data_IF_869587694414
#
_entry.id   IF_869587694414
#
_cell.length_a   1.000
_cell.length_b   1.000
_cell.length_c   1.000
_cell.angle_alpha   90.00
_cell.angle_beta   90.00
_cell.angle_gamma   90.00
#
_symmetry.space_group_name_H-M   'P 1'
#
loop_
_entity.id
_entity.type
_entity.pdbx_description
1 polymer ?
#
# COMPACT_ATOMS: atom_id res chain seq x y z
N UNK A 1 22.50 -25.33 -17.01
CA UNK A 1 22.04 -25.72 -15.88
C UNK A 1 22.66 -24.45 -15.15
N UNK A 2 22.57 -23.02 -14.85
CA UNK A 2 23.39 -22.09 -14.19
C UNK A 2 21.88 -21.92 -13.33
N UNK A 3 21.92 -21.73 -11.94
CA UNK A 3 21.31 -21.31 -11.12
C UNK A 3 20.77 -19.83 -11.10
N UNK A 4 19.27 -19.82 -10.77
CA UNK A 4 19.14 -18.86 -10.84
C UNK A 4 17.87 -18.44 -9.39
N UNK A 5 18.88 -18.25 -8.37
CA UNK A 5 18.54 -18.30 -7.27
C UNK A 5 18.23 -16.27 -7.18
N UNK A 6 17.58 -15.41 -7.37
CA UNK A 6 17.25 -14.04 -7.25
C UNK A 6 16.72 -14.36 -5.71
N UNK A 7 17.96 -13.82 -4.98
CA UNK A 7 17.55 -13.58 -3.57
C UNK A 7 17.01 -12.23 -3.28
N UNK A 8 15.89 -12.62 -2.95
CA UNK A 8 14.43 -11.80 -2.49
C UNK A 8 14.88 -10.57 -1.28
N UNK A 9 15.37 -9.25 -2.11
CA UNK A 9 15.63 -8.39 -0.69
C UNK A 9 14.45 -7.54 -0.51
N UNK A 10 14.57 -8.40 1.02
CA UNK A 10 13.52 -7.03 1.97
C UNK A 10 13.96 -5.63 1.79
N UNK A 11 13.17 -4.93 1.69
CA UNK A 11 13.58 -3.29 1.42
C UNK A 11 13.65 -2.77 2.57
N UNK A 12 14.35 -2.28 2.30
CA UNK A 12 14.95 -1.25 4.06
C UNK A 12 14.73 0.20 4.73
N UNK A 13 13.99 -0.15 5.46
CA UNK A 13 13.36 1.10 5.92
C UNK A 13 14.54 1.55 6.89
N UNK A 14 14.59 3.09 7.20
CA UNK A 14 15.81 3.72 7.86
C UNK A 14 15.89 2.81 9.26
N UNK A 15 17.33 2.62 8.91
CA UNK A 15 18.39 2.02 10.12
C UNK A 15 17.72 1.80 11.60
N UNK A 16 17.25 0.32 12.21
CA UNK A 16 16.87 -0.03 13.25
C UNK A 16 15.84 -0.16 13.74
N UNK A 17 14.24 0.21 12.62
CA UNK A 17 12.62 -0.13 12.87
C UNK A 17 12.02 -0.79 11.73
N UNK A 18 12.83 -1.85 11.30
CA UNK A 18 12.21 -1.75 10.02
C UNK A 18 10.98 -2.93 10.31
N UNK A 19 11.17 -4.02 10.88
CA UNK A 19 9.76 -5.08 11.31
C UNK A 19 8.71 -4.07 12.07
N UNK A 20 9.00 -3.62 13.00
CA UNK A 20 8.02 -3.56 14.00
C UNK A 20 7.41 -1.91 13.76
N UNK A 21 8.16 -1.17 12.57
CA UNK A 21 7.21 -0.05 11.82
C UNK A 21 6.74 -0.28 10.84
N UNK A 22 6.38 -1.62 10.19
CA UNK A 22 5.89 -2.15 9.13
C UNK A 22 4.55 -3.10 9.95
N UNK A 23 4.94 -3.78 10.89
CA UNK A 23 3.85 -4.12 11.75
C UNK A 23 2.94 -3.38 12.63
N UNK A 24 3.54 -2.07 12.70
CA UNK A 24 2.88 -0.73 13.62
C UNK A 24 1.93 -0.49 12.61
N UNK A 25 2.14 0.03 11.28
CA UNK A 25 1.51 0.52 10.08
C UNK A 25 0.66 -0.36 9.77
N UNK A 26 0.66 -1.75 9.43
CA UNK A 26 -0.31 -2.63 9.05
C UNK A 26 -1.58 -2.72 9.76
N UNK A 27 -1.44 -2.51 11.07
CA UNK A 27 -2.78 -2.06 11.68
C UNK A 27 -3.38 -0.99 11.44
N UNK A 28 -2.82 0.45 10.80
CA UNK A 28 -3.45 1.42 10.32
C UNK A 28 -4.71 1.27 9.84
N UNK A 29 -6.04 1.86 10.08
CA UNK A 29 -6.74 1.60 8.43
C UNK A 29 -7.25 2.89 8.44
N UNK A 30 -8.00 3.36 7.35
CA UNK A 30 -8.66 4.58 6.96
C UNK A 30 -10.03 5.35 7.98
N UNK A 31 -10.27 4.07 8.61
CA UNK A 31 -11.63 4.26 9.76
C UNK A 31 -11.11 5.07 11.04
N UNK A 32 -10.04 4.11 11.61
CA UNK A 32 -9.52 4.84 12.57
C UNK A 32 -8.38 5.87 12.37
N UNK A 33 -7.12 5.96 11.52
CA UNK A 33 -6.50 6.78 11.41
C UNK A 33 -6.29 8.00 10.52
N UNK A 34 -7.23 7.48 9.63
CA UNK A 34 -7.83 8.68 8.31
C UNK A 34 -9.42 8.85 8.75
N UNK A 35 -9.93 8.88 9.89
CA UNK A 35 -11.67 9.08 10.18
C UNK A 35 -11.71 10.32 9.92
N UNK A 36 -10.98 11.55 9.81
CA UNK A 36 -11.02 12.83 9.47
C UNK A 36 -11.36 12.86 7.83
N UNK A 37 -10.75 12.29 7.04
CA UNK A 37 -11.37 12.42 6.32
C UNK A 37 -12.41 11.94 5.39
N UNK A 38 -13.21 10.83 6.27
CA UNK A 38 -14.08 10.22 5.90
C UNK A 38 -15.36 10.68 5.69
N UNK A 39 -15.08 12.20 6.46
CA UNK A 39 -16.88 12.91 5.91
C UNK A 39 -16.65 13.25 5.31
N UNK A 40 -15.66 13.61 3.99
CA UNK A 40 -15.35 14.05 3.05
C UNK A 40 -14.91 13.18 1.71
N UNK A 41 -15.20 12.22 1.87
CA UNK A 41 -15.12 10.79 1.23
C UNK A 41 -16.22 11.10 0.34
N UNK A 42 -16.61 10.68 -1.04
CA UNK A 42 -18.09 10.63 -1.55
C UNK A 42 -17.47 9.22 -2.54
N UNK A 43 -18.36 8.68 -3.01
CA UNK A 43 -18.37 7.44 -3.88
C UNK A 43 -18.13 8.05 -5.52
N UNK A 44 -17.34 7.71 -6.51
CA UNK A 44 -17.14 8.12 -7.89
C UNK A 44 -15.97 8.88 -7.34
N UNK A 45 -15.48 9.50 -6.06
CA UNK A 45 -14.37 10.29 -6.39
C UNK A 45 -12.64 9.40 -6.85
N UNK A 46 -11.84 10.01 -7.27
CA UNK A 46 -10.35 9.37 -8.00
C UNK A 46 -9.66 9.82 -6.96
N UNK A 47 -9.03 8.77 -6.54
CA UNK A 47 -7.74 8.65 -5.27
C UNK A 47 -6.65 8.95 -5.80
N UNK A 48 -5.73 9.54 -5.57
CA UNK A 48 -4.37 10.07 -5.11
C UNK A 48 -3.89 9.94 -3.50
N UNK A 49 -3.03 8.58 -3.69
CA UNK A 49 -2.61 8.37 -2.18
C UNK A 49 -0.69 8.58 -2.49
N UNK A 50 -0.23 9.99 -1.78
CA UNK A 50 1.14 10.43 -1.23
C UNK A 50 1.77 10.04 -0.30
N UNK A 51 2.63 9.33 0.14
CA UNK A 51 2.93 8.57 0.78
C UNK A 51 2.00 7.19 1.39
N UNK A 52 2.02 6.63 0.49
CA UNK A 52 0.79 5.27 0.71
C UNK A 52 1.78 4.53 1.77
N UNK A 53 2.50 4.28 2.12
CA UNK A 53 3.78 2.82 2.49
C UNK A 53 3.18 1.68 2.49
N UNK A 54 3.13 1.36 3.57
CA UNK A 54 2.32 -0.39 2.68
C UNK A 54 1.03 -0.56 2.64
N UNK A 55 0.13 0.80 2.44
CA UNK A 55 -1.05 0.76 1.41
C UNK A 55 -2.16 0.46 2.37
N UNK A 56 -2.25 0.09 3.75
CA UNK A 56 -3.80 -0.31 4.61
C UNK A 56 -4.54 0.80 4.58
N UNK A 57 -4.15 1.78 4.79
CA UNK A 57 -5.10 3.25 4.55
C UNK A 57 -5.67 3.79 3.43
N UNK A 58 -4.97 3.52 2.17
CA UNK A 58 -5.02 3.60 0.86
C UNK A 58 -6.17 2.59 0.32
N UNK A 59 -6.26 1.32 0.97
CA UNK A 59 -7.28 0.55 0.60
C UNK A 59 -9.07 1.03 1.12
N UNK A 60 -8.60 1.51 2.22
CA UNK A 60 -9.78 1.88 2.88
C UNK A 60 -10.08 3.29 2.36
N UNK A 61 -9.25 3.78 2.00
CA UNK A 61 -9.68 5.10 1.22
C UNK A 61 -10.08 4.66 -0.06
N UNK A 62 -9.48 3.85 -0.83
CA UNK A 62 -9.98 3.55 -2.26
C UNK A 62 -11.79 3.01 -2.16
N UNK A 63 -11.89 2.12 -0.85
CA UNK A 63 -13.09 1.19 -0.60
C UNK A 63 -14.47 3.04 -0.15
N UNK A 64 -13.87 3.59 0.55
CA UNK A 64 -14.69 4.57 0.71
C UNK A 64 -15.24 6.03 -0.07
N UNK A 65 -14.78 5.74 -1.21
CA UNK A 65 -15.24 6.38 -2.77
C UNK A 65 -15.05 5.45 -3.51
N UNK A 66 -15.49 4.28 -2.99
CA UNK A 66 -16.22 3.21 -4.07
C UNK A 66 -15.25 3.24 -5.58
N UNK A 67 -14.10 2.97 -6.06
CA UNK A 67 -13.20 3.05 -6.81
C UNK A 67 -12.53 1.70 -7.00
N UNK A 68 -12.69 1.40 -8.41
CA UNK A 68 -11.73 0.50 -8.64
C UNK A 68 -10.41 0.48 -9.03
N UNK A 69 -10.06 1.78 -9.52
CA UNK A 69 -8.69 2.12 -9.65
C UNK A 69 -8.05 3.35 -8.70
N UNK A 70 -7.07 3.23 -8.19
CA UNK A 70 -6.32 4.47 -7.30
C UNK A 70 -4.90 4.58 -7.96
N UNK A 71 -4.48 5.89 -7.60
CA UNK A 71 -2.55 6.08 -7.88
C UNK A 71 -1.97 5.98 -6.68
N UNK A 72 -0.98 5.16 -6.07
CA UNK A 72 -0.37 5.59 -4.91
C UNK A 72 1.02 5.78 -5.20
N UNK A 73 1.71 6.87 -4.55
CA UNK A 73 2.95 7.37 -5.10
C UNK A 73 3.35 7.15 -3.26
N UNK A 74 4.53 6.58 -3.24
CA UNK A 74 5.92 6.14 -2.15
C UNK A 74 7.08 6.54 -2.30
N UNK A 75 7.99 7.22 -1.82
CA UNK A 75 9.48 7.38 -2.13
C UNK A 75 10.46 6.41 -1.81
N UNK A 76 9.62 5.17 -1.33
CA UNK A 76 9.82 4.10 -1.20
C UNK A 76 9.63 2.46 -1.64
N UNK A 77 10.16 1.84 -2.72
CA UNK A 77 9.23 0.56 -3.54
C UNK A 77 8.27 -0.36 -2.48
N UNK A 78 7.06 -0.60 -2.99
CA UNK A 78 6.13 -1.22 -2.20
C UNK A 78 6.68 -2.87 -2.61
N UNK A 79 6.52 -3.97 -1.94
CA UNK A 79 6.54 -4.96 -2.77
C UNK A 79 5.19 -5.47 -3.36
N UNK A 80 5.70 -5.69 -4.61
CA UNK A 80 4.50 -5.88 -5.53
C UNK A 80 3.66 -6.83 -4.95
N UNK A 81 2.47 -6.68 -5.08
CA UNK A 81 1.88 -8.10 -5.45
C UNK A 81 1.99 -8.55 -6.69
N UNK A 82 2.24 -9.74 -6.76
CA UNK A 82 2.30 -10.19 -8.03
C UNK A 82 1.16 -10.85 -8.41
N UNK A 83 0.39 -9.78 -9.57
CA UNK A 83 -0.70 -10.00 -10.55
C UNK A 83 -0.45 -11.72 -10.92
N UNK A 84 -1.73 -12.33 -10.78
CA UNK A 84 -1.78 -13.53 -11.62
C UNK A 84 -1.75 -13.34 -12.96
N UNK A 85 -0.55 -14.17 -13.89
CA UNK A 85 -0.73 -13.95 -15.01
C UNK A 85 -1.85 -15.25 -16.02
N UNK A 86 -3.30 -14.29 -16.71
CA UNK A 86 -4.19 -14.68 -17.33
C UNK A 86 -3.77 -14.93 -18.86
N UNK A 87 -3.33 -15.76 -19.26
CA UNK A 87 -3.14 -16.18 -20.74
C UNK A 87 -2.98 -14.90 -21.81
N UNK A 88 -1.55 -15.31 -22.26
CA UNK A 88 -0.86 -15.36 -23.60
C UNK A 88 -0.40 -16.79 -23.92
#
# INVERSE_FOLDING_TARGET
>A
MADNTRETSIPYYTMGYENSAVERLSRFTAETDAAYLMAHLQPGMRLLDVGCGPGNISVGLASAVATEEFHGIDMKESPGRAGSNGSQ
#
